data_IF_539491651816
#
_entry.id   IF_539491651816
#
_cell.length_a   1.000
_cell.length_b   1.000
_cell.length_c   1.000
_cell.angle_alpha   90.00
_cell.angle_beta   90.00
_cell.angle_gamma   90.00
#
_symmetry.space_group_name_H-M   'P 1'
#
loop_
_entity.id
_entity.type
_entity.pdbx_description
1 polymer ?
#
# COMPACT_ATOMS: atom_id res chain seq x y z
N UNK A 1 -62.18 -6.58 -21.99
CA UNK A 1 -61.57 -6.08 -21.11
C UNK A 1 -60.84 -7.06 -20.61
N UNK A 2 -60.13 -8.18 -21.13
CA UNK A 2 -59.21 -8.92 -20.62
C UNK A 2 -57.82 -8.86 -20.99
N UNK A 3 -57.50 -7.74 -22.09
CA UNK A 3 -56.00 -7.67 -22.65
C UNK A 3 -55.28 -6.65 -21.70
N UNK A 4 -56.03 -5.60 -21.19
CA UNK A 4 -55.44 -4.84 -20.37
C UNK A 4 -54.89 -5.09 -18.74
N UNK A 5 -55.25 -5.53 -17.96
CA UNK A 5 -55.02 -6.44 -16.88
C UNK A 5 -53.66 -6.96 -17.41
N UNK A 6 -53.59 -8.14 -18.67
CA UNK A 6 -52.54 -9.08 -18.62
C UNK A 6 -51.51 -7.96 -18.40
N UNK A 7 -51.33 -6.81 -18.89
CA UNK A 7 -49.92 -5.80 -19.62
C UNK A 7 -50.16 -5.58 -18.33
N UNK A 8 -50.30 -5.35 -17.39
CA UNK A 8 -50.36 -4.64 -15.90
C UNK A 8 -49.71 -5.32 -15.19
N UNK A 9 -50.39 -6.24 -15.43
CA UNK A 9 -49.28 -7.69 -14.45
C UNK A 9 -47.76 -8.08 -15.20
N UNK A 10 -47.90 -7.97 -16.29
CA UNK A 10 -46.16 -8.21 -16.96
C UNK A 10 -45.77 -7.19 -16.85
N UNK A 11 -46.32 -5.60 -16.49
CA UNK A 11 -45.29 -4.59 -16.11
C UNK A 11 -44.89 -4.66 -15.11
N UNK A 12 -45.73 -4.93 -13.67
CA UNK A 12 -45.31 -4.90 -12.84
C UNK A 12 -44.48 -6.13 -12.24
N UNK A 13 -44.49 -6.84 -13.11
CA UNK A 13 -43.30 -8.32 -12.59
C UNK A 13 -42.09 -7.90 -13.54
N UNK A 14 -41.98 -7.29 -14.62
CA UNK A 14 -40.37 -6.38 -15.20
C UNK A 14 -39.94 -5.26 -13.94
N UNK A 15 -40.95 -4.73 -14.01
CA UNK A 15 -40.56 -3.33 -13.67
C UNK A 15 -39.68 -3.61 -11.53
N UNK A 16 -40.49 -4.76 -11.21
CA UNK A 16 -39.64 -5.00 -9.80
C UNK A 16 -38.76 -6.13 -10.34
N UNK A 17 -38.29 -6.74 -11.49
CA UNK A 17 -36.89 -7.08 -11.73
C UNK A 17 -35.98 -5.97 -12.00
N UNK A 18 -36.68 -5.04 -12.54
CA UNK A 18 -35.14 -3.90 -12.98
C UNK A 18 -35.15 -2.82 -11.52
N UNK A 19 -36.26 -2.98 -10.48
CA UNK A 19 -35.82 -2.38 -9.09
C UNK A 19 -35.09 -3.10 -8.36
N UNK A 20 -34.96 -4.30 -8.89
CA UNK A 20 -34.02 -5.62 -7.87
C UNK A 20 -32.61 -5.12 -8.57
N UNK A 21 -32.74 -5.24 -9.79
CA UNK A 21 -31.58 -4.78 -10.08
C UNK A 21 -30.50 -3.57 -10.17
N UNK A 22 -31.38 -2.63 -10.02
CA UNK A 22 -30.81 -1.19 -10.07
C UNK A 22 -30.85 -0.89 -7.74
N UNK A 23 -31.47 -1.23 -7.18
CA UNK A 23 -30.37 -1.40 -6.05
C UNK A 23 -29.26 -2.46 -5.67
N UNK A 24 -29.51 -3.57 -6.76
CA UNK A 24 -28.02 -4.54 -6.17
C UNK A 24 -26.92 -3.66 -6.85
N UNK A 25 -27.16 -2.99 -7.81
CA UNK A 25 -25.81 -2.32 -8.90
C UNK A 25 -25.99 -0.80 -7.76
N UNK A 26 -26.54 0.16 -7.21
CA UNK A 26 -26.55 1.24 -6.22
C UNK A 26 -25.78 0.38 -5.06
N UNK A 27 -25.84 -0.76 -5.14
CA UNK A 27 -25.50 -1.28 -3.52
C UNK A 27 -23.79 -1.40 -4.02
N UNK A 28 -23.71 -2.39 -4.65
CA UNK A 28 -22.27 -2.41 -5.41
C UNK A 28 -21.38 -1.49 -5.66
N UNK A 29 -21.81 0.04 -6.26
CA UNK A 29 -21.48 0.77 -6.43
C UNK A 29 -20.51 1.87 -5.05
N UNK A 30 -21.73 1.74 -4.24
CA UNK A 30 -21.82 2.32 -2.75
C UNK A 30 -20.56 1.64 -2.32
N UNK A 31 -20.62 0.43 -2.21
CA UNK A 31 -19.47 -0.44 -1.44
C UNK A 31 -18.27 -0.49 -2.43
N UNK A 32 -18.24 -0.51 -3.70
CA UNK A 32 -16.78 0.13 -4.37
C UNK A 32 -16.42 1.95 -3.85
N UNK A 33 -17.49 2.62 -3.36
CA UNK A 33 -17.02 3.83 -3.30
C UNK A 33 -16.15 4.10 -1.68
N UNK A 34 -17.23 3.22 -0.92
CA UNK A 34 -16.55 2.88 0.67
C UNK A 34 -15.56 2.42 0.57
N UNK A 35 -14.65 1.26 -0.10
CA UNK A 35 -13.82 0.93 -0.37
C UNK A 35 -13.05 1.42 -0.70
N UNK A 36 -13.20 1.99 -1.95
CA UNK A 36 -12.13 3.60 -1.97
C UNK A 36 -11.24 4.48 -1.68
N UNK A 37 -12.66 5.17 -0.39
CA UNK A 37 -12.60 5.64 0.53
C UNK A 37 -11.91 5.86 2.04
N UNK A 38 -12.13 4.13 2.42
CA UNK A 38 -11.65 4.08 3.37
C UNK A 38 -10.84 2.76 3.68
N UNK A 39 -10.20 2.38 2.55
CA UNK A 39 -9.21 1.45 2.06
C UNK A 39 -8.19 1.71 1.15
N UNK A 40 -8.34 3.05 0.49
CA UNK A 40 -6.88 3.80 -0.19
C UNK A 40 -5.88 3.73 0.64
N UNK A 41 -4.88 2.90 0.02
CA UNK A 41 -3.60 3.45 1.07
C UNK A 41 -3.34 4.56 2.21
N UNK A 42 -2.75 4.37 2.87
CA UNK A 42 -2.56 5.45 4.11
C UNK A 42 -2.19 6.41 3.18
N UNK A 43 -2.26 7.97 4.10
CA UNK A 43 -1.62 9.15 2.88
C UNK A 43 0.15 8.61 2.96
N UNK A 44 0.44 9.13 1.78
CA UNK A 44 2.18 8.76 1.64
C UNK A 44 2.66 9.80 2.66
N UNK A 45 3.91 9.39 3.41
CA UNK A 45 4.81 9.99 4.30
C UNK A 45 4.67 11.48 4.37
N UNK A 46 4.71 12.23 3.34
CA UNK A 46 4.84 13.31 3.17
C UNK A 46 3.30 14.37 3.60
N UNK A 47 2.90 13.38 3.72
CA UNK A 47 1.05 13.94 4.33
C UNK A 47 1.08 13.74 5.38
N UNK A 48 1.84 12.87 6.13
CA UNK A 48 1.66 12.11 7.43
C UNK A 48 2.88 12.10 8.60
N UNK A 49 2.47 12.16 10.16
CA UNK A 49 3.55 12.18 10.99
C UNK A 49 4.86 11.18 11.13
N UNK A 50 5.80 11.34 9.82
CA UNK A 50 6.63 9.98 9.93
C UNK A 50 7.68 10.45 9.42
N UNK A 51 8.82 9.99 10.20
CA UNK A 51 10.30 10.27 10.24
C UNK A 51 11.17 9.79 9.19
N UNK A 52 12.08 10.19 7.88
CA UNK A 52 12.81 9.47 7.20
C UNK A 52 14.05 8.87 7.82
N UNK A 53 14.35 7.44 7.73
CA UNK A 53 15.11 7.08 8.77
C UNK A 53 16.46 6.58 7.44
N UNK A 54 15.93 5.75 6.14
CA UNK A 54 16.56 5.74 5.36
C UNK A 54 16.30 6.11 3.91
N UNK A 55 16.86 6.28 3.12
CA UNK A 55 16.66 6.45 1.56
C UNK A 55 17.46 5.72 0.34
N UNK A 56 17.43 4.65 -0.34
CA UNK A 56 17.51 3.68 -1.46
C UNK A 56 17.28 4.17 -2.61
N UNK A 57 18.14 4.58 -3.39
CA UNK A 57 18.08 5.14 -4.71
C UNK A 57 18.25 3.84 -5.88
N UNK A 58 17.29 3.76 -6.94
CA UNK A 58 17.99 2.77 -7.85
C UNK A 58 18.74 2.66 -8.49
N UNK A 59 19.36 1.73 -9.71
CA UNK A 59 20.77 2.03 -10.07
C UNK A 59 20.89 2.85 -11.09
N UNK A 60 19.29 3.34 -11.77
CA UNK A 60 19.11 4.09 -13.01
C UNK A 60 18.52 5.15 -12.47
N UNK A 61 18.37 5.22 -11.15
CA UNK A 61 17.58 6.55 -10.34
C UNK A 61 16.07 7.35 -10.99
N UNK A 62 15.45 5.90 -11.11
CA UNK A 62 14.05 6.41 -11.58
C UNK A 62 13.30 5.66 -10.89
N UNK A 63 13.58 5.44 -9.65
CA UNK A 63 12.66 5.30 -8.40
C UNK A 63 13.56 5.38 -6.78
N UNK A 64 12.75 5.77 -5.96
CA UNK A 64 13.52 6.37 -4.64
C UNK A 64 12.88 5.14 -3.49
N UNK A 65 13.23 4.38 -2.80
CA UNK A 65 12.82 4.14 -1.76
C UNK A 65 13.11 4.45 -0.39
N UNK A 66 12.16 4.51 0.49
CA UNK A 66 12.06 5.30 1.49
C UNK A 66 11.59 4.23 2.59
N UNK A 67 13.10 3.75 4.33
CA UNK A 67 11.86 4.01 5.22
C UNK A 67 11.53 4.63 6.18
N UNK A 68 10.72 5.24 6.67
CA UNK A 68 10.26 5.83 7.80
C UNK A 68 9.60 5.07 8.53
N UNK A 69 9.55 6.06 9.47
CA UNK A 69 9.20 5.64 10.97
C UNK A 69 7.42 6.58 11.09
N UNK A 70 6.56 5.78 11.39
CA UNK A 70 5.58 6.82 11.29
C UNK A 70 4.48 6.42 12.51
N UNK A 71 4.00 7.38 13.08
CA UNK A 71 2.34 7.64 14.08
C UNK A 71 1.38 7.36 13.25
N UNK A 72 0.44 7.10 13.70
CA UNK A 72 -0.74 6.90 12.69
C UNK A 72 -2.09 6.55 14.05
N UNK A 73 -2.76 7.48 13.45
CA UNK A 73 -4.31 7.25 14.17
C UNK A 73 -4.51 8.13 15.12
N UNK A 74 -5.60 8.82 15.67
CA UNK A 74 -5.96 9.74 16.78
C UNK A 74 -6.37 8.36 17.89
N UNK A 75 -5.58 9.12 19.17
CA UNK A 75 -6.25 8.37 20.49
C UNK A 75 -5.08 7.54 20.73
N UNK A 76 -4.85 6.22 19.95
CA UNK A 76 -3.96 5.02 20.50
C UNK A 76 -3.07 4.93 19.62
N UNK A 77 -2.86 6.01 18.98
CA UNK A 77 -1.45 5.82 17.87
C UNK A 77 -0.86 4.40 17.45
N UNK A 78 -1.03 3.89 16.35
CA UNK A 78 -0.82 3.20 15.96
C UNK A 78 1.08 3.62 15.06
N UNK A 79 2.45 3.06 16.07
CA UNK A 79 3.88 3.34 15.65
C UNK A 79 4.38 2.19 14.85
N UNK A 80 4.89 2.49 14.12
CA UNK A 80 6.08 1.76 13.65
C UNK A 80 6.74 1.48 11.71
N UNK A 81 7.31 1.13 11.46
CA UNK A 81 7.76 1.35 10.84
C UNK A 81 6.84 1.30 8.86
N UNK A 82 7.36 1.77 8.03
CA UNK A 82 6.80 1.66 6.82
C UNK A 82 7.71 2.07 5.51
N UNK A 83 7.83 1.16 4.32
CA UNK A 83 8.66 1.21 3.61
C UNK A 83 7.68 1.10 2.42
N UNK A 84 8.27 2.64 1.45
CA UNK A 84 7.58 3.30 0.95
C UNK A 84 8.48 3.30 -0.82
N UNK A 85 8.20 3.18 -2.13
CA UNK A 85 8.61 3.64 -3.10
C UNK A 85 8.22 5.08 -3.92
N UNK A 86 8.94 5.93 -4.42
CA UNK A 86 8.59 7.04 -5.27
C UNK A 86 8.89 6.52 -6.56
N UNK A 87 8.12 6.69 -7.57
CA UNK A 87 8.46 6.31 -8.96
C UNK A 87 8.28 8.09 -9.77
N UNK A 88 9.65 7.82 -9.82
CA UNK A 88 10.13 9.46 -10.05
C UNK A 88 9.76 9.76 -11.49
N UNK A 89 9.11 9.18 -12.44
CA UNK A 89 8.78 9.20 -13.92
C UNK A 89 7.18 9.52 -13.97
N UNK A 90 6.40 8.50 -13.36
CA UNK A 90 5.27 8.53 -13.18
C UNK A 90 5.07 9.57 -11.78
N UNK A 91 5.48 9.78 -10.79
CA UNK A 91 5.40 10.74 -9.60
C UNK A 91 4.13 10.24 -8.51
N UNK A 92 4.54 8.59 -8.90
CA UNK A 92 3.13 7.83 -7.92
C UNK A 92 4.25 7.29 -6.82
N UNK A 93 3.46 7.39 -5.68
CA UNK A 93 3.72 6.82 -4.27
C UNK A 93 3.30 5.56 -3.83
N UNK A 94 3.97 4.35 -3.83
CA UNK A 94 3.51 3.07 -3.85
C UNK A 94 3.86 2.42 -2.23
N UNK A 95 3.38 2.32 -1.03
CA UNK A 95 3.21 1.18 0.06
C UNK A 95 3.92 -0.08 -0.26
N UNK A 96 5.15 -0.39 0.36
CA UNK A 96 5.32 -1.93 0.07
C UNK A 96 5.45 -2.30 1.52
N UNK A 97 5.82 -1.85 2.60
CA UNK A 97 5.60 -2.66 3.38
C UNK A 97 5.38 -1.86 4.63
N UNK A 98 4.76 -2.54 5.93
CA UNK A 98 4.68 -2.38 6.58
C UNK A 98 5.25 -3.14 8.15
N UNK A 99 5.70 -2.77 9.07
CA UNK A 99 5.73 -3.30 10.19
C UNK A 99 5.77 -2.78 11.83
N UNK A 100 5.21 -3.20 13.11
CA UNK A 100 4.72 -2.35 14.03
C UNK A 100 6.43 -2.23 14.78
N UNK A 101 5.86 -0.83 15.03
CA UNK A 101 7.63 -0.90 16.25
C UNK A 101 8.12 -1.80 16.77
N UNK A 102 7.46 -2.75 17.56
CA UNK A 102 7.68 -3.39 18.11
C UNK A 102 8.04 -4.61 17.85
N UNK A 103 8.20 -4.47 15.91
CA UNK A 103 9.33 -5.57 15.52
C UNK A 103 10.96 -5.66 15.34
N UNK A 104 10.79 -4.27 16.10
CA UNK A 104 12.65 -4.02 16.30
C UNK A 104 13.24 -3.43 14.92
N UNK A 105 14.36 -3.69 14.57
CA UNK A 105 14.55 -3.18 13.53
C UNK A 105 14.62 -3.77 12.03
N UNK A 106 14.48 -2.42 11.18
CA UNK A 106 14.13 -2.57 9.58
C UNK A 106 15.09 -1.82 9.10
N UNK A 107 15.92 -2.81 7.98
CA UNK A 107 16.53 -2.12 7.12
C UNK A 107 16.18 -1.65 5.58
N UNK A 108 16.66 -1.30 4.83
CA UNK A 108 16.97 -1.37 2.87
C UNK A 108 18.03 -1.65 2.88
N UNK A 109 18.17 -2.90 1.79
CA UNK A 109 19.41 -3.15 0.41
C UNK A 109 18.83 -3.35 -0.29
N UNK A 110 18.91 -2.49 -2.04
CA UNK A 110 18.59 -2.48 -3.22
C UNK A 110 20.18 -3.28 -4.13
N UNK A 111 19.49 -4.03 -4.72
CA UNK A 111 20.20 -4.45 -6.07
C UNK A 111 19.53 -4.16 -7.27
N UNK A 112 20.03 -4.43 -8.88
CA UNK A 112 19.52 -4.20 -9.79
C UNK A 112 17.89 -5.00 -10.21
N UNK A 113 17.51 -5.93 -9.52
CA UNK A 113 16.30 -6.51 -9.69
C UNK A 113 15.83 -6.85 -8.33
N UNK A 114 16.28 -6.59 -7.04
CA UNK A 114 15.46 -6.96 -5.58
C UNK A 114 15.70 -5.77 -4.49
N UNK A 115 14.67 -5.09 -4.42
CA UNK A 115 14.62 -4.86 -2.75
C UNK A 115 14.33 -6.21 -2.29
N UNK A 116 15.51 -5.95 -0.95
CA UNK A 116 16.06 -7.01 0.36
C UNK A 116 15.04 -5.94 1.30
N UNK A 117 14.14 -6.28 2.01
CA UNK A 117 13.71 -5.72 3.40
C UNK A 117 14.24 -6.69 4.40
N UNK A 118 15.67 -6.14 5.20
CA UNK A 118 16.35 -6.63 6.23
C UNK A 118 15.16 -6.49 7.31
N UNK A 119 15.25 -7.43 8.40
CA UNK A 119 14.83 -7.38 10.05
C UNK A 119 15.40 -8.34 10.95
N UNK A 120 15.07 -8.08 12.19
CA UNK A 120 15.47 -8.46 13.35
C UNK A 120 14.56 -9.63 13.91
N UNK A 121 13.08 -9.40 13.91
CA UNK A 121 12.44 -10.04 14.39
C UNK A 121 11.49 -11.12 13.13
N UNK A 122 10.09 -11.24 13.69
CA UNK A 122 9.64 -12.62 13.04
C UNK A 122 8.99 -11.65 11.36
N UNK A 123 8.90 -12.90 10.64
CA UNK A 123 8.67 -12.35 9.45
C UNK A 123 7.05 -12.28 9.73
N UNK A 124 6.23 -13.03 10.51
CA UNK A 124 4.93 -12.25 10.82
C UNK A 124 4.80 -10.95 11.36
N UNK A 125 5.51 -10.40 11.70
CA UNK A 125 5.62 -8.89 12.04
C UNK A 125 5.77 -7.64 11.08
N UNK A 126 5.94 -8.51 9.50
CA UNK A 126 6.29 -7.74 8.43
C UNK A 126 5.09 -7.75 7.74
N UNK A 127 3.71 -6.59 7.27
CA UNK A 127 3.05 -7.09 6.43
C UNK A 127 3.48 -6.67 5.07
N UNK A 128 3.61 -7.27 3.98
CA UNK A 128 4.56 -7.01 2.40
C UNK A 128 3.05 -6.65 1.70
N UNK A 129 2.69 -5.51 1.62
CA UNK A 129 1.64 -5.03 0.54
C UNK A 129 2.06 -5.72 -0.94
N UNK A 130 3.11 -6.18 -1.37
CA UNK A 130 3.22 -6.13 -3.05
C UNK A 130 4.54 -7.05 -2.83
N UNK A 131 4.96 -8.37 -3.76
CA UNK A 131 6.15 -9.82 -4.02
C UNK A 131 6.83 -8.39 -5.25
N UNK A 132 6.35 -7.77 -5.52
CA UNK A 132 6.83 -7.08 -6.48
C UNK A 132 6.57 -5.41 -6.58
N UNK A 133 7.50 -4.23 -7.47
CA UNK A 133 6.93 -3.16 -7.87
C UNK A 133 7.11 -2.93 -9.24
N UNK A 134 6.88 -2.00 -10.19
CA UNK A 134 7.12 -2.09 -11.75
C UNK A 134 7.32 -0.35 -11.47
N UNK A 135 8.17 0.39 -12.30
CA UNK A 135 8.59 1.61 -12.24
C UNK A 135 9.05 1.84 -14.06
N UNK A 136 8.65 3.18 -14.17
CA UNK A 136 8.85 3.41 -15.86
C UNK A 136 10.12 3.99 -15.98
N UNK A 137 10.33 3.96 -17.13
CA UNK A 137 11.66 4.63 -17.36
C UNK A 137 11.85 5.91 -18.29
N UNK A 138 12.45 6.62 -18.34
CA UNK A 138 12.43 8.00 -18.79
C UNK A 138 13.02 8.03 -19.99
N UNK A 139 13.60 6.68 -20.71
CA UNK A 139 14.18 5.89 -22.02
C UNK A 139 13.13 5.10 -22.76
N UNK A 140 11.96 5.13 -21.65
CA UNK A 140 10.81 4.26 -22.21
C UNK A 140 11.09 2.74 -21.59
N UNK A 141 9.66 1.92 -21.78
CA UNK A 141 9.88 0.92 -21.42
C UNK A 141 9.46 0.95 -19.29
N UNK A 142 9.89 -0.45 -18.76
CA UNK A 142 9.44 -0.22 -17.57
C UNK A 142 10.91 -1.36 -17.24
N UNK A 143 10.91 -1.08 -15.28
CA UNK A 143 11.68 -1.95 -14.53
C UNK A 143 10.94 -2.56 -13.45
N UNK A 144 11.31 -4.14 -13.24
CA UNK A 144 10.47 -4.43 -12.10
C UNK A 144 11.74 -5.06 -11.24
N UNK A 145 11.60 -4.64 -9.61
CA UNK A 145 11.68 -4.92 -8.57
C UNK A 145 11.25 -6.35 -7.95
N UNK A 146 11.90 -7.49 -7.54
CA UNK A 146 10.90 -8.46 -6.72
C UNK A 146 11.39 -7.92 -5.42
N UNK A 147 10.27 -8.25 -4.43
CA UNK A 147 10.82 -7.77 -2.88
C UNK A 147 10.78 -9.02 -2.01
N UNK A 148 12.09 -9.02 -1.46
CA UNK A 148 12.32 -9.93 -0.54
C UNK A 148 12.74 -9.66 1.11
N UNK A 149 12.32 -10.69 1.61
CA UNK A 149 12.76 -10.51 3.15
C UNK A 149 13.90 -11.48 3.69
N UNK A 150 14.82 -10.58 4.41
CA UNK A 150 16.17 -11.15 4.86
C UNK A 150 15.77 -10.97 6.70
N UNK A 151 15.86 -12.47 7.20
CA UNK A 151 16.60 -12.02 8.61
C UNK A 151 17.52 -11.96 8.95
N UNK A 152 18.41 -10.41 10.20
CA UNK A 152 19.10 -10.45 9.90
C UNK A 152 19.47 -10.17 11.74
N UNK A 153 20.92 -10.71 12.58
CA UNK A 153 21.18 -10.57 13.62
C UNK A 153 21.84 -9.48 14.44
N UNK A 154 21.69 -8.25 13.10
CA UNK A 154 22.25 -7.10 13.16
C UNK A 154 21.88 -6.42 12.39
N UNK A 155 21.41 -4.80 12.76
CA UNK A 155 20.59 -4.18 11.48
C UNK A 155 21.54 -2.56 11.99
N UNK A 156 22.13 -2.33 10.89
CA UNK A 156 22.86 -1.02 11.35
C UNK A 156 22.19 0.67 11.31
N UNK A 157 20.71 0.56 11.21
CA UNK A 157 20.34 1.67 11.96
C UNK A 157 20.16 1.48 13.52
N UNK A 158 20.32 0.89 14.25
CA UNK A 158 20.44 0.61 15.57
C UNK A 158 21.53 1.09 16.31
N UNK A 159 22.81 1.43 15.57
CA UNK A 159 23.67 1.72 16.07
C UNK A 159 24.36 2.80 16.29
N UNK A 160 23.41 4.13 15.67
CA UNK A 160 23.93 5.73 15.68
C UNK A 160 22.94 6.33 17.10
N UNK A 161 22.85 5.41 17.93
CA UNK A 161 22.67 6.15 19.22
C UNK A 161 23.82 5.89 20.70
N UNK A 162 24.82 5.49 20.15
CA UNK A 162 25.74 5.25 21.55
C UNK A 162 27.12 6.51 21.03
N UNK A 163 27.06 7.26 21.23
CA UNK A 163 28.16 8.19 21.23
C UNK A 163 28.87 8.07 22.51
N UNK A 164 30.08 7.31 22.65
CA UNK A 164 30.81 7.86 24.20
C UNK A 164 31.39 8.55 24.44
N UNK A 165 30.71 9.44 25.78
CA UNK A 165 31.19 10.51 25.83
C UNK A 165 32.61 10.15 26.62
#
# INVERSE_FOLDING_TARGET
MGLLRSLSDFTKRLGLWFLAAAITLTVLFIAVLIYKLSVFEPEPPSASNCQPLQVQTTTDSEAQLFLYQCQRGNDLGWEGYEVWVHKLVTDEWQRIATSPLAAGCIELAIDERQLTIRHRNSRGDLSIAATSFVYERRGGGANTLSIATERVDKCLLSDQEELPD
#
